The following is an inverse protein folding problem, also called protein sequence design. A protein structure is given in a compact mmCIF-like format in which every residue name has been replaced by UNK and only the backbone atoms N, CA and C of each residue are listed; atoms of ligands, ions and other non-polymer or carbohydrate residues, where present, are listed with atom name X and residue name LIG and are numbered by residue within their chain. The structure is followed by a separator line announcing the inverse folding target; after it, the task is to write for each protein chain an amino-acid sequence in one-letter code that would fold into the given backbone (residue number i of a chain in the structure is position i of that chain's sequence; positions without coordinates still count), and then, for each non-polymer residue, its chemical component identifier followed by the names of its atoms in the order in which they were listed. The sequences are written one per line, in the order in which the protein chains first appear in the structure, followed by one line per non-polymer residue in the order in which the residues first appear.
data_IF_150595731443
#
_entry.id   IF_150595731443
#
_cell.length_a   1.000
_cell.length_b   1.000
_cell.length_c   1.000
_cell.angle_alpha   90.00
_cell.angle_beta   90.00
_cell.angle_gamma   90.00
#
_symmetry.space_group_name_H-M   'P 1'
#
loop_
_entity.id
_entity.type
_entity.pdbx_description
1 polymer ?
#
# COMPACT_ATOMS: atom_id res chain seq x y z
N UNK A 1 19.95 -9.61 21.71
CA UNK A 1 18.79 -9.81 20.90
C UNK A 1 17.83 -11.20 21.85
N UNK A 2 17.05 -10.44 21.60
CA UNK A 2 15.72 -11.34 22.25
C UNK A 2 15.13 -12.27 21.07
N UNK A 3 15.02 -13.81 21.93
CA UNK A 3 14.48 -14.62 21.05
C UNK A 3 13.34 -14.59 20.40
N UNK A 4 13.38 -14.61 19.44
CA UNK A 4 12.05 -14.21 18.15
C UNK A 4 11.76 -15.49 17.50
N UNK A 5 10.00 -15.59 18.11
CA UNK A 5 9.91 -17.51 17.56
C UNK A 5 9.84 -17.12 15.47
N UNK A 6 10.05 -18.26 14.81
CA UNK A 6 9.78 -18.01 13.62
C UNK A 6 8.45 -17.80 13.06
N UNK A 7 8.86 -16.58 12.30
CA UNK A 7 6.83 -16.27 11.23
C UNK A 7 6.57 -17.01 10.40
N UNK A 8 5.82 -17.41 10.38
CA UNK A 8 5.34 -18.65 9.18
C UNK A 8 4.35 -17.40 8.45
N UNK A 9 4.05 -16.49 7.85
CA UNK A 9 3.49 -15.81 6.97
C UNK A 9 4.05 -14.01 7.00
N UNK A 10 4.78 -13.68 7.76
CA UNK A 10 5.85 -12.51 7.11
C UNK A 10 7.32 -13.19 7.20
N UNK A 11 7.81 -12.28 6.45
CA UNK A 11 9.63 -11.93 6.67
C UNK A 11 9.88 -11.26 7.80
N UNK A 12 11.09 -11.31 8.31
CA UNK A 12 11.88 -10.46 9.67
C UNK A 12 11.89 -9.35 9.30
N UNK A 13 11.40 -8.20 10.04
CA UNK A 13 11.45 -6.94 9.71
C UNK A 13 13.17 -6.28 9.39
N UNK A 14 13.37 -5.42 8.18
CA UNK A 14 14.30 -5.23 7.98
C UNK A 14 14.35 -3.65 9.08
N UNK A 15 14.90 -3.67 10.00
CA UNK A 15 14.82 -2.11 11.08
C UNK A 15 15.89 -1.14 10.44
N UNK A 16 16.93 -1.37 10.08
CA UNK A 16 18.14 0.09 9.76
C UNK A 16 16.95 1.28 8.89
N UNK A 17 16.15 0.91 7.85
CA UNK A 17 15.76 2.34 7.38
C UNK A 17 14.46 2.76 8.27
N UNK A 18 13.81 1.89 8.85
CA UNK A 18 12.82 2.37 9.97
C UNK A 18 13.52 2.72 10.78
N UNK A 19 14.06 2.63 11.36
CA UNK A 19 15.02 3.53 12.33
C UNK A 19 15.97 4.79 11.71
N UNK A 20 16.18 4.73 10.99
CA UNK A 20 16.73 5.95 10.21
C UNK A 20 15.96 7.09 9.86
N UNK A 21 14.71 6.49 9.44
CA UNK A 21 13.25 7.28 8.95
C UNK A 21 12.90 8.26 10.23
N UNK A 22 12.62 7.33 11.38
CA UNK A 22 11.85 7.74 12.49
C UNK A 22 12.68 8.79 13.39
N UNK A 23 13.99 8.55 13.40
CA UNK A 23 14.96 9.35 13.93
C UNK A 23 15.07 10.54 13.14
N UNK A 24 14.98 10.97 11.64
CA UNK A 24 15.75 12.11 10.98
C UNK A 24 14.10 12.51 10.76
N UNK A 25 12.44 11.95 10.95
CA UNK A 25 11.85 12.44 10.71
C UNK A 25 10.70 12.47 12.10
N UNK A 26 10.64 12.46 13.03
CA UNK A 26 9.59 12.11 14.20
C UNK A 26 9.14 13.22 14.34
N UNK A 27 9.71 14.15 14.20
CA UNK A 27 9.15 16.08 14.47
C UNK A 27 8.50 16.28 13.81
N UNK A 28 8.51 15.78 12.34
CA UNK A 28 7.92 16.21 10.74
C UNK A 28 6.69 15.48 10.28
N UNK A 29 6.30 14.22 10.79
CA UNK A 29 5.09 13.56 11.11
C UNK A 29 4.41 13.11 11.84
N UNK A 30 2.80 13.30 11.85
CA UNK A 30 1.98 13.17 13.63
C UNK A 30 1.90 11.53 13.46
N UNK A 31 1.86 10.76 12.27
CA UNK A 31 2.24 8.86 12.96
C UNK A 31 2.81 8.47 11.58
N UNK A 32 2.82 6.84 11.66
CA UNK A 32 3.04 6.79 11.39
C UNK A 32 1.82 5.47 10.54
N UNK A 33 1.63 5.22 9.45
CA UNK A 33 0.75 4.12 9.14
C UNK A 33 1.08 2.78 9.18
N UNK A 34 0.49 2.13 9.63
CA UNK A 34 1.04 0.42 9.30
C UNK A 34 -0.02 0.08 8.34
N UNK A 35 0.15 -0.64 6.99
CA UNK A 35 -1.01 -1.16 6.27
C UNK A 35 -0.37 -2.31 6.17
N UNK A 36 -1.31 -3.41 6.21
CA UNK A 36 -1.18 -4.90 5.47
C UNK A 36 -2.50 -5.03 4.79
N UNK A 37 -2.10 -5.40 3.31
CA UNK A 37 -2.72 -5.51 2.39
C UNK A 37 -2.28 -7.33 1.90
N UNK A 38 -3.92 -8.14 1.85
CA UNK A 38 -4.10 -9.41 2.19
C UNK A 38 -4.93 -9.22 0.28
N UNK A 39 -4.84 -10.38 -0.02
CA UNK A 39 -4.92 -10.72 -1.74
C UNK A 39 -5.64 -11.85 -1.24
N UNK A 40 -7.41 -12.23 -1.40
CA UNK A 40 -8.20 -13.06 -1.90
C UNK A 40 -7.17 -14.07 -2.80
N UNK A 41 -7.34 -15.43 -2.76
CA UNK A 41 -7.05 -16.48 -3.68
C UNK A 41 -5.80 -16.55 -3.64
N UNK A 42 -5.00 -16.16 -2.68
CA UNK A 42 -3.45 -16.05 -2.23
C UNK A 42 -3.36 -17.35 -1.43
N UNK A 43 -4.26 -18.46 -1.42
CA UNK A 43 -4.11 -19.57 -0.21
C UNK A 43 -4.59 -20.79 -1.31
N UNK A 44 -3.78 -22.27 -1.78
CA UNK A 44 -4.53 -22.89 -2.21
C UNK A 44 -4.75 -24.18 -1.00
N UNK A 45 -6.38 -24.70 -1.04
CA UNK A 45 -6.77 -25.15 -0.15
C UNK A 45 -6.37 -26.35 -0.12
N UNK A 46 -5.99 -26.83 -1.52
CA UNK A 46 -5.71 -28.41 -1.98
C UNK A 46 -4.33 -28.69 -1.25
N UNK A 47 -3.66 -27.98 -1.78
CA UNK A 47 -1.86 -27.91 -1.09
C UNK A 47 -1.35 -27.17 0.38
N UNK A 48 -2.46 -26.66 0.66
CA UNK A 48 -2.39 -25.96 2.24
C UNK A 48 -1.27 -25.10 2.21
N UNK A 49 -0.53 -24.84 1.20
CA UNK A 49 0.25 -23.47 0.94
C UNK A 49 -0.50 -22.22 -0.05
N UNK A 50 0.39 -21.27 0.36
CA UNK A 50 0.70 -20.03 -0.25
C UNK A 50 0.95 -20.08 -1.24
N UNK A 51 0.17 -19.36 -2.23
CA UNK A 51 0.50 -18.90 -3.69
C UNK A 51 1.15 -17.77 -3.89
N UNK A 52 1.95 -17.65 -4.77
CA UNK A 52 2.04 -15.54 -5.26
C UNK A 52 1.46 -15.16 -5.27
N UNK A 53 0.82 -13.70 -5.39
CA UNK A 53 0.09 -12.76 -5.52
C UNK A 53 0.09 -12.28 -6.63
N UNK A 54 -1.29 -11.82 -7.06
CA UNK A 54 -1.34 -11.74 -8.36
C UNK A 54 -0.46 -10.66 -8.93
N UNK A 55 0.12 -10.86 -10.30
CA UNK A 55 0.54 -9.89 -10.73
C UNK A 55 -0.15 -8.58 -10.87
N UNK A 56 0.64 -7.63 -11.48
CA UNK A 56 -0.20 -5.72 -11.74
C UNK A 56 -1.15 -6.47 -12.73
N UNK A 57 -0.32 -7.12 -13.94
CA UNK A 57 -0.99 -7.37 -15.02
C UNK A 57 -2.39 -8.41 -14.36
N UNK A 58 -2.22 -9.48 -13.74
CA UNK A 58 -3.61 -10.34 -13.50
C UNK A 58 -4.45 -9.38 -12.41
N UNK A 59 -3.94 -8.14 -11.55
CA UNK A 59 -4.98 -7.73 -11.05
C UNK A 59 -5.45 -6.73 -11.58
N UNK A 60 -4.49 -6.07 -12.78
CA UNK A 60 -5.33 -5.07 -13.84
C UNK A 60 -6.60 -5.98 -14.93
N UNK A 61 -6.10 -7.03 -14.81
CA UNK A 61 -7.60 -7.94 -15.86
C UNK A 61 -8.74 -8.14 -14.55
N UNK A 62 -8.76 -8.11 -13.50
CA UNK A 62 -9.88 -8.54 -12.46
C UNK A 62 -10.24 -9.90 -11.93
N UNK A 63 -8.64 -10.42 -11.83
CA UNK A 63 -8.18 -11.82 -11.63
C UNK A 63 -8.20 -12.07 -10.20
N UNK A 64 -8.09 -10.57 -9.05
CA UNK A 64 -8.46 -10.74 -7.91
C UNK A 64 -9.54 -10.16 -7.46
N UNK A 65 -10.41 -11.41 -6.84
CA UNK A 65 -11.82 -11.13 -6.68
C UNK A 65 -12.05 -10.32 -5.34
N UNK A 66 -11.37 -10.49 -4.40
CA UNK A 66 -11.38 -9.57 -3.26
C UNK A 66 -9.73 -9.08 -2.58
N UNK A 67 -9.99 -8.26 -1.69
CA UNK A 67 -8.93 -7.32 -1.58
C UNK A 67 -9.42 -6.96 -0.61
N UNK A 68 -8.46 -7.43 0.78
CA UNK A 68 -8.37 -7.14 2.42
C UNK A 68 -7.55 -5.84 2.69
N UNK A 69 -8.22 -4.67 3.02
CA UNK A 69 -6.62 -3.81 3.69
C UNK A 69 -7.00 -3.62 5.29
N UNK A 70 -6.09 -3.76 5.93
CA UNK A 70 -6.35 -3.30 7.29
C UNK A 70 -4.93 -1.90 7.60
N UNK A 71 -5.49 -0.88 7.92
CA UNK A 71 -4.92 0.02 8.11
C UNK A 71 -4.78 0.36 9.59
N UNK A 72 -3.70 0.52 10.48
CA UNK A 72 -3.87 1.14 11.67
C UNK A 72 -2.64 2.83 11.41
N UNK A 73 -3.24 3.32 11.85
CA UNK A 73 -2.70 4.90 12.35
C UNK A 73 -2.15 4.47 13.55
N UNK A 74 -0.56 4.78 13.93
CA UNK A 74 -0.13 4.91 15.11
C UNK A 74 0.70 6.04 14.92
N UNK A 75 -0.32 6.75 16.32
CA UNK A 75 1.02 8.22 16.61
C UNK A 75 2.26 8.13 17.10
N UNK A 76 2.75 9.08 16.87
CA UNK A 76 4.32 8.91 16.99
C UNK A 76 4.76 9.10 17.77
N UNK A 77 4.36 9.64 19.00
CA UNK A 77 4.04 9.70 20.42
C UNK A 77 4.04 8.35 21.31
N UNK A 78 3.91 7.57 20.29
CA UNK A 78 3.55 5.91 21.03
C UNK A 78 4.38 5.31 20.41
N UNK A 79 5.67 5.76 19.50
CA UNK A 79 6.75 4.59 19.21
C UNK A 79 8.21 5.34 19.98
N UNK A 80 8.47 4.05 20.78
CA UNK A 80 9.78 4.38 21.49
C UNK A 80 10.63 5.12 20.56
N UNK A 81 10.98 6.29 21.00
CA UNK A 81 11.87 6.81 19.88
C UNK A 81 13.83 6.90 21.28
N UNK A 82 13.84 6.12 22.27
CA UNK A 82 14.93 6.83 23.19
C UNK A 82 15.92 6.07 22.54
N UNK A 83 16.09 5.08 22.15
CA UNK A 83 16.89 4.25 21.35
C UNK A 83 16.77 3.05 20.32
N UNK A 84 17.93 2.97 18.96
CA UNK A 84 16.99 2.16 18.45
C UNK A 84 17.14 0.84 18.42
N UNK A 85 17.41 -0.14 19.44
CA UNK A 85 16.95 -1.27 20.22
C UNK A 85 15.24 -1.47 20.37
N UNK A 86 14.87 0.07 20.65
CA UNK A 86 13.50 -0.22 21.51
C UNK A 86 12.87 0.19 19.85
N UNK A 87 13.54 1.00 18.88
CA UNK A 87 12.30 0.99 17.45
C UNK A 87 12.78 -0.54 16.81
N UNK A 88 13.73 -0.89 17.21
CA UNK A 88 13.97 -2.42 16.53
C UNK A 88 12.49 -3.05 17.39
N UNK A 89 12.83 -3.42 18.64
CA UNK A 89 11.48 -4.14 19.34
C UNK A 89 10.27 -4.18 18.80
N UNK A 90 9.98 -2.59 19.46
CA UNK A 90 8.48 -2.37 18.49
C UNK A 90 8.42 -2.73 17.19
N UNK A 91 9.19 -2.41 15.87
CA UNK A 91 8.74 -3.06 14.85
C UNK A 91 8.69 -4.13 14.46
N UNK A 92 9.43 -5.61 15.31
CA UNK A 92 8.85 -6.81 15.70
C UNK A 92 7.81 -7.18 15.95
N UNK A 93 7.79 -6.54 17.43
CA UNK A 93 6.28 -6.56 17.88
C UNK A 93 5.47 -6.30 16.81
N UNK A 94 5.42 -5.30 16.25
CA UNK A 94 4.57 -5.28 14.92
C UNK A 94 4.06 -6.59 13.61
N UNK A 95 5.49 -6.58 13.81
CA UNK A 95 5.64 -8.58 12.87
C UNK A 95 4.92 -9.32 13.32
N UNK A 96 4.72 -9.37 14.70
CA UNK A 96 4.33 -10.59 14.93
C UNK A 96 2.41 -10.03 15.12
N UNK A 97 2.16 -8.93 15.26
CA UNK A 97 0.94 -8.82 15.19
C UNK A 97 0.16 -9.46 13.78
N UNK A 98 0.87 -8.70 12.85
CA UNK A 98 0.57 -8.77 11.20
C UNK A 98 0.45 -10.36 11.06
N UNK A 99 2.05 -11.14 11.56
CA UNK A 99 1.88 -12.60 11.35
C UNK A 99 0.30 -13.81 11.49
N UNK A 100 0.13 -12.73 12.86
CA UNK A 100 -1.15 -13.32 13.69
C UNK A 100 -2.42 -12.84 12.73
N UNK A 101 -2.42 -11.62 12.18
CA UNK A 101 -3.54 -11.37 11.22
C UNK A 101 -3.65 -12.02 10.25
N UNK A 102 -2.39 -12.37 9.34
CA UNK A 102 -2.47 -13.32 8.19
C UNK A 102 -2.96 -14.82 8.68
N UNK A 103 -2.52 -15.21 9.97
CA UNK A 103 -3.08 -16.38 10.09
C UNK A 103 -4.57 -16.82 10.51
N UNK A 104 -5.15 -15.85 11.13
CA UNK A 104 -6.35 -15.10 11.16
C UNK A 104 -7.17 -15.34 9.59
N UNK A 105 -6.16 -14.77 9.30
CA UNK A 105 -7.25 -14.51 7.54
C UNK A 105 -7.23 -15.66 6.76
N UNK A 106 -5.93 -16.64 6.57
CA UNK A 106 -6.02 -17.50 5.94
C UNK A 106 -6.72 -18.77 6.68
N UNK A 107 -6.76 -18.91 8.01
CA UNK A 107 -7.77 -19.73 9.02
C UNK A 107 -8.87 -19.89 8.51
N UNK A 108 -8.88 -18.49 8.62
CA UNK A 108 -10.95 -17.62 8.59
C UNK A 108 -11.38 -18.27 7.23
N UNK A 109 -10.58 -18.63 5.96
CA UNK A 109 -10.90 -19.15 5.02
C UNK A 109 -11.30 -20.24 4.57
N UNK A 110 -11.18 -21.18 5.91
CA UNK A 110 -11.28 -22.37 6.23
C UNK A 110 -13.10 -22.63 6.75
N UNK A 111 -13.58 -21.88 7.35
CA UNK A 111 -14.57 -21.53 8.22
C UNK A 111 -15.32 -19.81 8.12
N UNK A 112 -16.40 -19.31 7.53
CA UNK A 112 -17.02 -18.26 7.45
C UNK A 112 -16.89 -17.17 8.33
N UNK A 113 -16.60 -16.37 7.29
CA UNK A 113 -16.89 -15.10 6.57
C UNK A 113 -17.20 -13.89 8.00
N UNK A 114 -16.68 -14.07 9.55
CA UNK A 114 -17.29 -13.02 10.38
C UNK A 114 -16.13 -12.70 12.09
N UNK A 115 -15.02 -13.11 11.30
CA UNK A 115 -14.14 -12.30 12.33
C UNK A 115 -13.09 -11.80 11.96
N UNK A 116 -13.00 -10.71 11.29
CA UNK A 116 -12.02 -9.64 11.03
C UNK A 116 -12.04 -8.53 12.64
N UNK A 117 -13.11 -9.44 13.32
CA UNK A 117 -13.43 -8.25 14.32
C UNK A 117 -12.38 -8.47 15.95
N UNK A 118 -11.32 -9.13 15.53
CA UNK A 118 -10.25 -9.03 16.80
C UNK A 118 -9.52 -7.44 16.78
N UNK A 119 -10.34 -6.46 16.55
CA UNK A 119 -9.83 -5.14 16.41
C UNK A 119 -11.60 -4.29 16.77
N UNK A 120 -12.45 -4.77 17.47
CA UNK A 120 -13.46 -4.81 18.17
C UNK A 120 -14.20 -3.11 18.40
N UNK A 121 -13.60 -2.54 17.27
CA UNK A 121 -14.31 -0.77 17.80
C UNK A 121 -14.39 -0.26 16.30
N UNK A 122 -13.69 -0.67 15.37
CA UNK A 122 -14.22 0.22 13.67
C UNK A 122 -14.97 -0.66 12.85
N UNK A 123 -15.84 -0.43 12.37
CA UNK A 123 -16.86 -1.37 11.17
C UNK A 123 -15.81 -1.33 9.87
N UNK A 124 -15.17 -2.28 9.37
CA UNK A 124 -14.45 -2.21 8.11
C UNK A 124 -15.47 -2.28 6.78
N UNK A 125 -15.27 -0.81 6.24
CA UNK A 125 -16.09 -0.75 4.98
C UNK A 125 -15.46 -1.53 4.40
N UNK A 126 -16.78 -2.46 4.04
CA UNK A 126 -16.95 -3.23 2.48
C UNK A 126 -16.83 -2.01 1.27
N UNK A 127 -16.12 -1.64 0.11
CA UNK A 127 -16.44 -0.80 -0.25
C UNK A 127 -16.33 -2.07 -2.14
N UNK A 128 -17.60 -1.95 -2.29
CA UNK A 128 -17.61 -2.56 -3.94
C UNK A 128 -17.33 -1.95 -4.79
N UNK A 129 -16.01 -2.11 -5.98
CA UNK A 129 -15.68 -0.81 -6.77
C UNK A 129 -16.38 -1.59 -7.94
N UNK A 130 -16.99 -0.90 -8.11
CA UNK A 130 -18.45 -0.72 -9.66
C UNK A 130 -17.62 0.26 -10.69
N UNK A 131 -17.42 -0.60 -11.88
CA UNK A 131 -16.28 -0.24 -12.91
C UNK A 131 -17.15 1.04 -13.31
N UNK A 132 -18.41 1.67 -13.19
CA UNK A 132 -19.72 3.00 -13.82
C UNK A 132 -18.51 4.19 -13.20
N UNK A 133 -18.12 3.95 -11.70
CA UNK A 133 -17.53 4.60 -10.65
C UNK A 133 -16.49 5.63 -11.69
N UNK A 134 -15.49 5.28 -12.13
CA UNK A 134 -14.39 5.74 -13.04
C UNK A 134 -14.74 6.18 -14.72
N UNK A 135 -15.81 5.52 -15.13
CA UNK A 135 -17.05 5.57 -16.42
C UNK A 135 -16.71 7.27 -16.76
N UNK A 136 -17.19 8.14 -15.72
CA UNK A 136 -17.26 9.77 -16.01
C UNK A 136 -16.00 10.03 -16.41
N UNK A 137 -14.75 9.87 -15.24
CA UNK A 137 -13.20 10.05 -15.79
C UNK A 137 -12.77 9.45 -16.82
N UNK A 138 -13.29 8.35 -17.44
CA UNK A 138 -12.72 7.85 -18.30
C UNK A 138 -13.10 8.34 -19.69
N UNK A 139 -14.46 9.12 -20.00
CA UNK A 139 -15.12 9.18 -20.98
C UNK A 139 -14.28 10.84 -20.76
N UNK A 140 -14.33 11.10 -19.76
CA UNK A 140 -13.91 12.89 -19.75
C UNK A 140 -12.14 12.63 -20.38
N UNK A 141 -11.65 12.05 -20.17
CA UNK A 141 -10.31 11.89 -20.53
C UNK A 141 -10.18 11.30 -22.40
N UNK A 142 -10.63 10.59 -22.34
CA UNK A 142 -11.06 10.04 -24.10
C UNK A 142 -12.09 10.87 -24.63
N UNK A 143 -12.86 11.60 -24.21
CA UNK A 143 -13.33 13.01 -24.50
C UNK A 143 -12.38 14.19 -25.31
N UNK A 144 -11.23 14.69 -24.20
CA UNK A 144 -10.34 15.46 -24.47
C UNK A 144 -9.18 14.95 -25.19
N UNK A 145 -8.69 13.72 -24.85
CA UNK A 145 -8.26 13.48 -26.35
C UNK A 145 -8.11 13.12 -27.57
N UNK A 146 -9.70 12.83 -27.33
CA UNK A 146 -10.45 12.91 -29.17
C UNK A 146 -10.53 13.91 -29.03
N UNK A 147 -11.16 15.34 -28.38
CA UNK A 147 -10.90 16.74 -29.23
C UNK A 147 -9.53 17.35 -29.66
N UNK A 148 -8.26 16.54 -28.82
CA UNK A 148 -7.18 17.05 -29.57
C UNK A 148 -6.59 16.44 -30.26
N UNK A 149 -6.72 15.49 -30.29
CA UNK A 149 -6.61 14.38 -32.03
C UNK A 149 -7.61 14.55 -33.10
N UNK A 150 -8.91 15.39 -32.97
CA UNK A 150 -9.53 15.70 -34.44
C UNK A 150 -9.12 17.12 -35.38
N UNK A 151 -8.51 17.81 -34.20
CA UNK A 151 -7.80 19.61 -34.72
C UNK A 151 -6.63 19.17 -34.98
N UNK A 152 -5.72 19.57 -36.16
CA UNK A 152 -4.40 19.69 -36.35
C UNK A 152 -3.55 20.24 -35.52
N UNK A 153 -4.13 21.16 -35.12
CA UNK A 153 -3.51 21.89 -34.19
C UNK A 153 -3.37 21.40 -32.73
N UNK A 154 -4.17 20.38 -32.40
CA UNK A 154 -4.33 19.65 -31.13
C UNK A 154 -3.12 18.44 -31.71
N UNK A 155 -3.25 17.69 -32.19
CA UNK A 155 -2.37 16.66 -32.97
C UNK A 155 -0.52 16.92 -32.31
N UNK A 156 -0.28 18.21 -33.17
CA UNK A 156 0.85 18.85 -32.70
C UNK A 156 1.08 19.05 -31.25
N UNK A 157 0.11 19.63 -30.91
CA UNK A 157 -0.06 19.84 -29.10
C UNK A 157 0.49 18.58 -28.46
N UNK A 158 -0.31 17.34 -28.72
CA UNK A 158 -0.52 16.49 -28.34
C UNK A 158 1.18 15.90 -28.01
N UNK A 159 1.64 15.40 -29.45
CA UNK A 159 2.77 15.09 -29.72
C UNK A 159 4.44 16.16 -28.83
N UNK A 160 3.74 16.93 -28.80
CA UNK A 160 5.16 17.83 -28.04
C UNK A 160 4.97 17.92 -26.47
N UNK A 161 3.62 17.30 -26.10
CA UNK A 161 3.71 16.98 -24.69
C UNK A 161 3.86 16.00 -24.32
N UNK A 162 3.81 15.04 -25.13
CA UNK A 162 4.29 13.79 -24.75
C UNK A 162 5.87 13.43 -24.68
N UNK A 163 6.30 14.50 -25.85
CA UNK A 163 8.10 14.57 -25.54
C UNK A 163 8.62 15.14 -24.96
N UNK A 164 8.15 16.34 -24.46
CA UNK A 164 8.65 17.51 -23.60
C UNK A 164 8.31 17.45 -22.27
N UNK A 165 6.93 16.81 -22.22
CA UNK A 165 6.35 17.02 -20.66
C UNK A 165 7.17 16.30 -19.85
N UNK A 166 7.91 14.76 -19.60
CA UNK A 166 8.84 14.23 -19.12
C UNK A 166 9.96 15.10 -18.67
N UNK A 167 10.64 15.43 -20.07
CA UNK A 167 12.18 16.43 -19.51
C UNK A 167 11.61 17.88 -18.84
N UNK A 168 10.61 18.27 -18.94
CA UNK A 168 10.30 19.75 -18.15
C UNK A 168 9.57 19.29 -16.59
N UNK A 169 8.95 17.89 -16.59
CA UNK A 169 8.88 18.05 -15.28
C UNK A 169 10.01 17.82 -14.76
N UNK A 170 11.06 16.85 -15.02
CA UNK A 170 11.85 16.57 -14.37
C UNK A 170 13.27 17.77 -13.87
N UNK A 171 13.31 18.74 -15.35
CA UNK A 171 13.73 20.10 -15.17
C UNK A 171 13.37 20.58 -13.82
N UNK A 172 11.98 20.38 -13.52
CA UNK A 172 11.16 21.46 -12.59
C UNK A 172 11.47 20.76 -11.09
N UNK A 173 11.10 19.26 -11.31
CA UNK A 173 11.80 19.06 -10.02
C UNK A 173 13.10 19.43 -9.64
N UNK A 174 14.38 19.40 -10.47
CA UNK A 174 15.34 19.88 -10.34
C UNK A 174 15.53 21.29 -10.16
N UNK A 175 15.03 22.02 -10.62
CA UNK A 175 15.24 23.73 -10.51
C UNK A 175 14.00 24.21 -8.99
N UNK A 176 13.24 23.46 -8.42
CA UNK A 176 12.77 23.68 -7.45
C UNK A 176 13.12 22.27 -6.56
N UNK A 177 13.74 21.59 -6.19
CA UNK A 177 14.52 20.80 -5.01
C UNK A 177 13.59 21.42 -4.30
N UNK A 178 12.50 20.26 -3.50
CA UNK A 178 12.09 20.39 -2.57
C UNK A 178 12.80 21.41 -1.55
N UNK A 179 12.60 22.74 -0.86
CA UNK A 179 13.34 23.05 0.02
C UNK A 179 14.01 22.27 0.81
N UNK A 180 15.34 22.21 1.75
CA UNK A 180 15.90 20.70 2.43
C UNK A 180 14.84 21.09 3.95
N UNK A 181 14.22 20.56 3.95
CA UNK A 181 13.67 20.42 5.55
C UNK A 181 14.54 20.13 5.90
N UNK A 182 15.52 20.61 6.79
CA UNK A 182 16.49 20.46 8.13
C UNK A 182 15.57 20.10 8.97
#
# INVERSE_FOLDING_TARGET
MNYVPPFDHVLYPRTGATIAAINALKDKFDAVYDVTIMYSQTYDKNQQMRIAAASMGEFLQGQTKELHIHIKRIPIDLIPSATNEQISNWLYQRFIIKDKLLKNFYDQNRNNKYLLDIDSNREGIQAELHLTDTIFSCIFFLLTTCLLLITPQGRSLYWQICLFGPPISLLWMHIFPQKNFI
#
